data_IF_516783058585
#
_entry.id   IF_516783058585
#
_cell.length_a   1.000
_cell.length_b   1.000
_cell.length_c   1.000
_cell.angle_alpha   90.00
_cell.angle_beta   90.00
_cell.angle_gamma   90.00
#
_symmetry.space_group_name_H-M   'P 1'
#
loop_
_entity.id
_entity.type
_entity.pdbx_description
1 polymer ?
#
# COMPACT_ATOMS: atom_id res chain seq x y z
N UNK A 1 -9.68 10.93 6.28
CA UNK A 1 -9.35 10.14 5.46
C UNK A 1 -9.26 8.24 6.24
N UNK A 2 -10.01 7.67 4.93
CA UNK A 2 -10.28 6.26 5.79
C UNK A 2 -9.65 5.47 3.95
N UNK A 3 -8.56 4.50 4.78
CA UNK A 3 -7.77 3.59 3.58
C UNK A 3 -8.60 2.88 2.79
N UNK A 4 -9.67 2.06 3.28
CA UNK A 4 -10.75 1.07 2.44
C UNK A 4 -11.50 2.16 1.27
N UNK A 5 -11.88 3.34 2.01
CA UNK A 5 -13.17 3.84 1.05
C UNK A 5 -12.24 4.73 -0.07
N UNK A 6 -10.86 5.04 0.38
CA UNK A 6 -10.10 5.48 -0.60
C UNK A 6 -9.32 4.61 -2.12
N UNK A 7 -9.17 3.53 -1.84
CA UNK A 7 -8.57 2.25 -2.11
C UNK A 7 -9.87 1.59 -3.05
N UNK A 8 -10.96 1.79 -2.55
CA UNK A 8 -12.01 1.47 -3.11
C UNK A 8 -12.83 1.86 -4.39
N UNK A 9 -12.89 3.57 -4.33
CA UNK A 9 -13.23 4.14 -5.22
C UNK A 9 -12.29 3.76 -6.37
N UNK A 10 -11.03 4.09 -6.19
CA UNK A 10 -9.77 3.54 -7.91
C UNK A 10 -10.13 2.19 -7.91
N UNK A 11 -10.75 0.54 -7.22
CA UNK A 11 -10.66 -0.35 -7.43
C UNK A 11 -12.13 -0.58 -8.32
N UNK A 12 -12.82 0.07 -7.93
CA UNK A 12 -14.28 0.24 -8.74
C UNK A 12 -14.05 1.29 -10.24
N UNK A 13 -13.57 2.16 -10.25
CA UNK A 13 -12.92 2.78 -11.70
C UNK A 13 -12.45 1.75 -12.20
N UNK A 14 -11.32 0.67 -11.87
CA UNK A 14 -10.80 -0.29 -12.34
C UNK A 14 -11.59 -1.46 -12.61
N UNK A 15 -12.63 -1.27 -12.37
CA UNK A 15 -13.56 -2.97 -12.31
C UNK A 15 -13.33 -4.48 -11.82
N UNK A 16 -12.79 -3.66 -10.17
CA UNK A 16 -12.39 -4.85 -9.90
C UNK A 16 -12.93 -5.28 -8.79
N UNK A 17 -13.87 -6.61 -8.83
CA UNK A 17 -14.71 -7.25 -8.07
C UNK A 17 -14.33 -6.78 -6.57
N UNK A 18 -15.42 -6.41 -5.31
CA UNK A 18 -15.42 -6.14 -4.41
C UNK A 18 -16.53 -6.67 -3.94
N UNK A 19 -16.07 -7.62 -2.79
CA UNK A 19 -17.50 -8.06 -2.28
C UNK A 19 -17.36 -7.99 -0.81
N UNK A 20 -19.02 -7.21 -0.25
CA UNK A 20 -19.65 -6.79 0.52
C UNK A 20 -19.61 -7.10 1.39
N UNK A 21 -19.38 -9.22 1.34
CA UNK A 21 -19.64 -9.90 2.29
C UNK A 21 -18.02 -10.52 2.67
N UNK A 22 -17.90 -11.43 3.86
CA UNK A 22 -16.71 -11.92 3.74
C UNK A 22 -16.93 -13.14 2.42
N UNK A 23 -15.93 -13.47 1.77
CA UNK A 23 -16.11 -14.44 0.45
C UNK A 23 -15.07 -14.23 0.08
N UNK A 24 -14.70 -15.36 -1.41
CA UNK A 24 -13.55 -15.44 -1.96
C UNK A 24 -14.02 -15.41 -3.39
N UNK A 25 -13.34 -14.17 -3.75
CA UNK A 25 -13.69 -13.73 -5.72
C UNK A 25 -12.99 -15.05 -6.72
N UNK A 26 -13.11 -14.86 -7.69
CA UNK A 26 -12.67 -15.74 -8.78
C UNK A 26 -10.79 -15.39 -8.54
N UNK A 27 -10.05 -16.85 -8.73
CA UNK A 27 -8.77 -17.40 -9.16
C UNK A 27 -7.65 -16.01 -9.16
N UNK A 28 -8.36 -15.50 -10.76
CA UNK A 28 -7.26 -14.19 -11.02
C UNK A 28 -7.36 -13.15 -10.34
N UNK A 29 -8.49 -12.98 -9.51
CA UNK A 29 -8.33 -11.97 -8.71
C UNK A 29 -7.63 -11.60 -7.64
N UNK A 30 -8.02 -13.12 -6.84
CA UNK A 30 -6.87 -13.10 -5.86
C UNK A 30 -5.16 -13.18 -6.26
N UNK A 31 -5.00 -14.10 -7.27
CA UNK A 31 -4.16 -14.57 -8.12
C UNK A 31 -3.13 -12.92 -8.66
N UNK A 32 -3.72 -12.11 -9.19
CA UNK A 32 -3.44 -10.62 -9.47
C UNK A 32 -3.25 -9.87 -8.05
N UNK A 33 -4.15 -9.65 -7.09
CA UNK A 33 -3.93 -9.35 -5.35
C UNK A 33 -2.82 -9.43 -4.90
N UNK A 34 -2.15 -10.60 -5.25
CA UNK A 34 -1.12 -11.33 -4.64
C UNK A 34 0.02 -11.17 -4.99
N UNK A 35 0.30 -11.21 -6.75
CA UNK A 35 1.29 -10.48 -7.12
C UNK A 35 1.53 -9.14 -7.46
N UNK A 36 0.62 -8.70 -7.13
CA UNK A 36 0.59 -6.79 -6.72
C UNK A 36 1.11 -6.80 -4.92
N UNK A 37 0.63 -7.24 -4.27
CA UNK A 37 1.56 -7.55 -3.11
C UNK A 37 2.92 -7.83 -3.21
N UNK A 38 3.44 -9.09 -3.58
CA UNK A 38 4.61 -9.59 -3.74
C UNK A 38 5.76 -8.22 -4.26
N UNK A 39 4.60 -7.85 -5.62
CA UNK A 39 5.82 -6.71 -6.26
C UNK A 39 6.11 -5.53 -5.32
N UNK A 40 4.54 -5.10 -4.99
CA UNK A 40 4.94 -3.78 -3.90
C UNK A 40 5.54 -3.43 -2.52
N UNK A 41 6.01 -5.38 -1.84
CA UNK A 41 6.21 -5.05 -0.91
C UNK A 41 8.09 -5.52 -1.34
N UNK A 42 8.36 -5.92 -2.42
CA UNK A 42 10.09 -5.73 -2.91
C UNK A 42 10.70 -5.08 -3.36
N UNK A 43 9.71 -3.49 -3.79
CA UNK A 43 9.83 -2.51 -4.03
C UNK A 43 10.17 -1.84 -2.73
N UNK A 44 9.71 -2.09 -2.00
CA UNK A 44 9.38 -1.83 -0.51
C UNK A 44 10.85 -2.38 -0.05
N UNK A 45 11.41 -3.19 0.17
CA UNK A 45 12.47 -3.93 0.17
C UNK A 45 13.64 -3.87 0.01
N UNK A 46 13.76 -3.05 -1.25
CA UNK A 46 14.63 -3.21 -2.38
C UNK A 46 15.15 -1.37 -2.05
N UNK A 47 13.98 -0.16 -1.84
CA UNK A 47 13.63 0.79 -1.20
C UNK A 47 14.89 0.88 0.03
N UNK A 48 14.24 0.16 1.03
CA UNK A 48 14.79 0.02 2.33
C UNK A 48 16.67 -0.47 2.24
N UNK A 49 16.73 -1.40 1.39
CA UNK A 49 17.99 -1.69 1.26
C UNK A 49 18.84 -0.47 0.60
N UNK A 50 18.46 0.18 -0.53
CA UNK A 50 18.82 1.25 -1.06
C UNK A 50 19.11 2.77 -0.57
N UNK A 51 18.43 2.82 1.28
CA UNK A 51 18.71 3.91 1.59
C UNK A 51 18.06 4.82 0.99
N UNK A 52 16.70 4.61 -0.26
CA UNK A 52 16.27 5.53 -0.94
C UNK A 52 14.77 6.21 0.00
N UNK A 53 14.78 7.09 0.87
CA UNK A 53 13.55 7.56 1.63
C UNK A 53 12.55 8.12 0.79
N UNK A 54 12.72 8.17 -0.67
CA UNK A 54 11.41 9.01 -1.10
C UNK A 54 10.46 7.60 -1.74
N UNK A 55 11.48 6.45 -2.74
CA UNK A 55 10.87 5.34 -2.46
C UNK A 55 10.64 4.23 -1.74
N UNK A 56 11.02 4.30 -0.21
CA UNK A 56 10.44 4.19 0.43
C UNK A 56 9.30 4.49 0.86
N UNK A 57 8.86 5.84 1.03
CA UNK A 57 7.48 6.70 1.49
C UNK A 57 6.61 5.85 0.16
N UNK A 58 6.79 5.86 -0.89
CA UNK A 58 6.45 5.55 -2.09
C UNK A 58 4.92 4.31 -1.66
N UNK A 59 6.53 3.22 -1.85
CA UNK A 59 6.31 1.72 -1.42
C UNK A 59 5.52 1.45 0.04
N UNK A 60 6.25 2.16 0.88
CA UNK A 60 5.14 2.04 2.03
C UNK A 60 3.14 2.58 1.62
N UNK A 61 3.00 2.97 0.64
CA UNK A 61 1.93 3.95 0.53
C UNK A 61 1.03 2.37 -0.56
N UNK A 62 2.21 2.49 -1.50
CA UNK A 62 1.39 1.36 -2.62
C UNK A 62 1.22 -0.24 -2.06
N UNK A 63 2.49 -0.41 -0.65
CA UNK A 63 2.27 -1.83 -0.38
C UNK A 63 0.53 -1.84 0.76
N UNK A 64 0.33 -0.31 1.54
CA UNK A 64 -0.92 -0.18 1.75
C UNK A 64 -2.08 -0.60 0.97
N UNK A 65 -2.32 0.05 0.14
CA UNK A 65 -2.99 0.29 -1.29
C UNK A 65 -3.01 -0.93 -1.79
N UNK A 66 -2.37 -1.73 -1.95
CA UNK A 66 -2.40 -3.36 -2.71
C UNK A 66 -3.08 -4.56 -1.74
N UNK A 67 -2.83 -4.03 0.14
CA UNK A 67 -3.23 -4.52 0.70
C UNK A 67 -4.45 -4.85 1.07
N UNK A 68 -4.99 -3.07 1.03
CA UNK A 68 -6.14 -3.11 1.04
C UNK A 68 -7.17 -3.32 0.01
N UNK A 69 -6.43 -3.10 -0.98
CA UNK A 69 -7.73 -3.94 -2.16
C UNK A 69 -7.85 -4.90 -1.82
N UNK A 70 -6.82 -6.44 -1.80
CA UNK A 70 -6.79 -7.64 -1.11
C UNK A 70 -7.91 -7.62 -0.14
N UNK A 71 -8.27 -7.39 1.08
CA UNK A 71 -9.34 -7.11 2.02
C UNK A 71 -10.44 -6.27 1.41
N UNK A 72 -10.49 -5.95 0.85
CA UNK A 72 -12.08 -5.63 -0.55
C UNK A 72 -12.58 -6.66 -1.14
N UNK A 73 -11.13 -7.06 -1.91
CA UNK A 73 -11.84 -8.37 -2.89
C UNK A 73 -12.35 -9.29 -1.96
N UNK A 74 -12.08 -9.82 -0.97
CA UNK A 74 -12.25 -11.13 -0.29
C UNK A 74 -13.51 -9.98 0.99
N UNK A 75 -14.51 -9.28 0.94
CA UNK A 75 -15.10 -9.00 1.60
C UNK A 75 -14.91 -8.58 3.17
N UNK A 76 -13.71 -8.42 3.61
CA UNK A 76 -12.95 -8.14 4.93
C UNK A 76 -12.99 -6.66 5.42
N UNK A 77 -13.89 -6.17 4.38
CA UNK A 77 -13.96 -4.88 5.70
C UNK A 77 -14.61 -4.69 7.12
N UNK A 78 -15.25 -5.68 7.29
CA UNK A 78 -15.87 -5.74 8.35
C UNK A 78 -14.97 -6.67 9.54
N UNK A 79 -13.91 -7.05 9.33
CA UNK A 79 -13.03 -7.48 9.99
C UNK A 79 -11.74 -7.39 10.10
N UNK A 80 -11.82 -6.39 9.91
CA UNK A 80 -10.06 -5.22 9.65
C UNK A 80 -10.70 -4.27 10.69
N UNK A 81 -9.34 -3.86 11.46
CA UNK A 81 -9.39 -2.09 12.23
C UNK A 81 -7.93 -1.32 11.50
N UNK A 82 -8.37 -0.89 10.62
CA UNK A 82 -7.11 -0.63 9.87
C UNK A 82 -6.82 1.16 10.77
N UNK A 83 -5.24 1.11 11.07
CA UNK A 83 -4.92 2.27 11.64
C UNK A 83 -5.22 3.54 10.74
N UNK A 84 -5.53 4.89 11.49
CA UNK A 84 -5.46 5.86 10.80
C UNK A 84 -3.91 6.36 10.59
N UNK A 85 -3.35 6.69 9.22
CA UNK A 85 -1.73 6.93 9.07
C UNK A 85 -2.11 8.53 9.49
N UNK A 86 -0.68 8.62 9.96
CA UNK A 86 -0.15 9.96 10.67
C UNK A 86 0.48 10.66 10.06
N UNK A 87 1.10 12.38 10.01
CA UNK A 87 1.72 12.45 9.64
C UNK A 87 2.83 12.92 11.15
N UNK A 88 4.30 12.09 10.74
CA UNK A 88 5.21 13.07 12.09
C UNK A 88 5.46 14.02 11.78
N UNK A 89 5.48 15.21 12.94
CA UNK A 89 5.64 16.45 12.58
C UNK A 89 6.62 17.24 13.66
N UNK A 90 7.43 16.35 14.20
CA UNK A 90 8.00 16.14 15.95
C UNK A 90 9.69 16.59 15.44
N UNK A 91 9.95 15.47 14.00
CA UNK A 91 11.42 15.48 13.94
C UNK A 91 11.16 15.50 12.18
N UNK A 92 12.24 15.82 11.54
CA UNK A 92 11.79 15.25 10.06
C UNK A 92 12.05 13.93 9.65
N UNK A 93 11.88 13.43 8.45
CA UNK A 93 12.29 12.06 8.14
C UNK A 93 13.48 11.60 8.45
N UNK A 94 13.81 10.42 8.65
CA UNK A 94 15.25 10.12 9.11
C UNK A 94 15.18 8.53 9.16
N UNK A 95 16.74 8.25 9.12
CA UNK A 95 17.28 6.75 9.32
C UNK A 95 17.54 6.65 10.67
N UNK A 96 18.21 7.78 11.41
CA UNK A 96 18.54 7.59 13.18
C UNK A 96 18.32 6.06 13.78
N UNK A 97 16.87 6.38 13.66
CA UNK A 97 15.91 5.56 14.77
C UNK A 97 16.45 3.80 14.03
N UNK A 98 15.68 4.07 12.95
CA UNK A 98 15.85 2.43 12.17
C UNK A 98 17.17 1.84 12.18
N UNK A 99 17.99 2.98 11.89
CA UNK A 99 20.00 1.83 11.74
C UNK A 99 19.78 1.59 13.45
N UNK A 100 19.59 1.68 14.21
CA UNK A 100 19.41 1.70 15.45
C UNK A 100 18.92 0.27 15.79
N UNK A 101 17.84 0.49 15.49
CA UNK A 101 16.83 -0.91 16.41
C UNK A 101 15.70 -2.00 15.29
N UNK A 102 15.57 -1.38 13.87
CA UNK A 102 14.77 -1.75 13.33
C UNK A 102 15.61 -2.66 11.76
N UNK A 103 16.55 -2.38 11.33
CA UNK A 103 17.34 -3.03 10.08
C UNK A 103 16.69 -4.44 9.73
N UNK A 104 15.83 -5.22 10.18
CA UNK A 104 15.30 -6.30 10.01
C UNK A 104 13.54 -6.16 9.69
N UNK A 105 13.11 -4.61 9.39
CA UNK A 105 12.29 -4.65 8.17
C UNK A 105 11.93 -5.29 6.90
N UNK A 106 13.15 -5.51 6.29
CA UNK A 106 12.50 -6.21 4.64
C UNK A 106 12.35 -7.69 5.24
N UNK A 107 12.98 -8.69 6.17
CA UNK A 107 12.63 -9.48 6.61
C UNK A 107 11.08 -9.86 7.41
N UNK A 108 10.86 -8.97 8.06
CA UNK A 108 9.44 -8.92 8.65
C UNK A 108 8.39 -8.72 7.62
N UNK A 109 8.71 -8.08 6.36
CA UNK A 109 7.49 -7.39 5.31
C UNK A 109 7.60 -9.20 4.40
N UNK A 110 8.95 -9.58 4.50
CA UNK A 110 8.70 -11.02 3.45
C UNK A 110 8.08 -12.09 4.62
N UNK A 111 8.56 -12.00 5.75
CA UNK A 111 7.60 -12.84 6.54
C UNK A 111 5.79 -12.65 6.50
N UNK A 112 5.25 -11.08 6.59
CA UNK A 112 4.08 -10.98 6.73
C UNK A 112 3.57 -11.44 5.76
N UNK A 113 3.79 -10.98 4.65
CA UNK A 113 3.56 -11.45 3.27
C UNK A 113 3.49 -12.71 2.77
N UNK A 114 4.26 -13.86 3.45
CA UNK A 114 4.68 -15.10 3.18
C UNK A 114 3.26 -15.67 4.11
N UNK A 115 2.83 -15.47 5.20
CA UNK A 115 1.70 -15.75 6.42
C UNK A 115 0.28 -15.24 5.58
N UNK A 116 0.05 -14.32 4.75
CA UNK A 116 -0.72 -14.19 4.44
C UNK A 116 -1.32 -14.71 3.02
N UNK A 117 0.25 -14.71 2.20
CA UNK A 117 -0.17 -15.77 1.43
C UNK A 117 -0.64 -17.27 1.47
N UNK A 118 -0.15 -17.89 2.37
CA UNK A 118 0.03 -18.96 3.43
C UNK A 118 -2.05 -18.92 3.81
N UNK A 119 -2.32 -18.48 4.29
CA UNK A 119 -3.95 -17.95 4.80
C UNK A 119 -4.72 -17.80 3.58
N UNK A 120 -4.67 -17.30 2.78
CA UNK A 120 -5.15 -17.39 1.24
C UNK A 120 -5.12 -18.29 0.77
N UNK A 121 -3.79 -19.17 0.12
CA UNK A 121 -4.16 -20.59 -0.27
C UNK A 121 -5.08 -21.49 0.44
N UNK A 122 -5.20 -21.05 1.73
CA UNK A 122 -5.73 -22.42 2.48
C UNK A 122 -7.51 -21.63 2.56
N UNK A 123 -7.29 -20.67 1.90
CA UNK A 123 -9.02 -19.73 1.72
C UNK A 123 -9.44 -19.33 3.05
N UNK A 124 -8.92 -19.34 3.77
CA UNK A 124 -9.17 -19.40 5.63
C UNK A 124 -9.12 -17.55 5.85
N UNK A 125 -10.78 -17.26 6.10
CA UNK A 125 -11.01 -15.48 5.66
C UNK A 125 -10.37 -15.21 6.86
N UNK A 126 -10.95 -15.29 8.03
CA UNK A 126 -10.67 -14.55 9.13
C UNK A 126 -8.74 -14.51 9.53
N UNK A 127 -8.11 -15.45 9.31
CA UNK A 127 -6.72 -15.76 9.31
C UNK A 127 -6.30 -14.74 8.19
N UNK A 128 -7.12 -14.32 6.84
CA UNK A 128 -6.30 -13.21 5.73
C UNK A 128 -6.60 -12.08 6.26
N UNK A 129 -7.40 -11.86 6.77
CA UNK A 129 -7.68 -10.87 7.57
C UNK A 129 -6.85 -10.35 8.21
N UNK A 130 -6.43 -10.96 9.37
CA UNK A 130 -5.98 -10.82 10.41
C UNK A 130 -4.10 -10.61 9.90
N UNK A 131 -3.76 -11.51 9.28
CA UNK A 131 -2.25 -11.04 8.56
C UNK A 131 -2.24 -10.08 7.31
N UNK A 132 -3.10 -9.65 6.97
CA UNK A 132 -3.09 -8.64 6.16
C UNK A 132 -3.63 -7.38 7.12
N UNK A 133 -4.37 -7.32 8.17
CA UNK A 133 -4.05 -6.25 8.88
C UNK A 133 -3.04 -6.17 9.57
N UNK A 134 -1.72 -7.38 10.30
CA UNK A 134 -0.98 -6.87 10.83
C UNK A 134 0.55 -6.55 9.63
N UNK A 135 0.48 -6.94 8.50
CA UNK A 135 0.80 -6.44 6.90
C UNK A 135 0.92 -4.81 7.44
N UNK A 136 -0.22 -4.04 7.47
CA UNK A 136 -0.74 -2.64 7.05
C UNK A 136 -0.64 -2.26 8.80
N UNK A 137 -0.44 -2.58 9.65
CA UNK A 137 0.09 -2.28 11.18
C UNK A 137 1.86 -1.79 10.52
N UNK A 138 2.29 -3.30 10.33
CA UNK A 138 3.55 -3.24 10.37
C UNK A 138 4.24 -2.15 9.63
N UNK A 139 3.93 -1.91 8.27
CA UNK A 139 4.27 -0.90 7.17
C UNK A 139 3.70 0.29 7.72
N UNK A 140 2.59 0.39 8.25
CA UNK A 140 2.68 1.87 8.87
C UNK A 140 3.34 1.97 9.93
N UNK A 141 3.69 1.23 10.53
CA UNK A 141 4.99 1.51 11.83
C UNK A 141 5.92 1.74 11.29
N UNK A 142 6.25 1.14 10.12
CA UNK A 142 7.67 1.44 9.81
C UNK A 142 8.22 2.96 9.25
N UNK A 143 6.95 3.64 8.77
CA UNK A 143 6.25 5.12 8.07
C UNK A 143 6.37 5.92 9.61
N UNK A 144 6.01 5.65 10.55
CA UNK A 144 6.32 6.14 12.23
C UNK A 144 8.02 6.12 12.49
N UNK A 145 8.27 5.15 12.27
CA UNK A 145 9.96 4.87 12.87
C UNK A 145 11.07 6.19 11.82
N UNK A 146 10.76 5.69 10.77
CA UNK A 146 11.33 6.55 9.45
C UNK A 146 10.64 8.16 9.84
N UNK A 147 10.32 8.49 10.33
CA UNK A 147 9.18 9.61 10.85
C UNK A 147 8.88 10.42 9.68
N UNK A 148 8.25 9.54 8.34
CA UNK A 148 7.19 10.02 7.60
C UNK A 148 6.27 10.78 7.88
N UNK A 149 6.05 11.25 6.82
CA UNK A 149 4.41 12.37 6.70
C UNK A 149 3.59 11.15 5.92
N UNK A 150 3.10 9.87 6.70
CA UNK A 150 2.34 9.38 5.90
C UNK A 150 0.75 9.58 5.70
N UNK A 151 0.36 10.55 5.98
CA UNK A 151 -1.10 11.23 5.95
C UNK A 151 -0.72 11.62 4.60
N UNK A 152 0.08 13.05 4.28
CA UNK A 152 0.38 13.24 3.73
C UNK A 152 0.96 12.68 1.98
N UNK A 153 2.02 12.02 2.53
CA UNK A 153 2.55 10.34 0.99
C UNK A 153 0.91 10.05 0.55
N UNK A 154 0.03 9.48 1.29
CA UNK A 154 -0.71 8.91 1.04
C UNK A 154 -1.76 9.11 -0.09
N UNK A 155 -1.92 11.06 0.76
CA UNK A 155 -3.07 11.90 0.28
C UNK A 155 -2.05 12.27 -1.90
N UNK A 156 -0.92 11.96 -1.74
CA UNK A 156 -0.26 12.32 -2.79
C UNK A 156 -0.24 10.75 -3.48
N UNK A 157 0.01 9.56 -3.22
CA UNK A 157 -0.39 8.32 -3.85
C UNK A 157 -2.01 8.68 -4.27
N UNK A 158 -2.93 8.89 -3.91
CA UNK A 158 -4.31 8.97 -3.95
C UNK A 158 -4.33 9.68 -4.93
N UNK A 159 -3.97 10.60 -4.94
CA UNK A 159 -4.47 11.72 -6.23
C UNK A 159 -3.73 11.21 -7.81
N UNK A 160 -2.34 10.61 -7.41
CA UNK A 160 -2.26 10.03 -8.35
C UNK A 160 -2.87 9.00 -9.20
N UNK A 161 -3.22 8.13 -8.65
CA UNK A 161 -4.18 6.99 -8.78
C UNK A 161 -5.38 7.18 -9.36
N UNK A 162 -6.21 8.45 -8.90
CA UNK A 162 -7.41 8.96 -9.24
C UNK A 162 -6.86 9.70 -10.14
N UNK A 163 -5.65 10.43 -10.70
CA UNK A 163 -5.85 10.74 -12.02
C UNK A 163 -5.65 9.95 -13.09
N UNK A 164 -5.46 8.64 -13.09
CA UNK A 164 -5.72 7.42 -13.70
C UNK A 164 -7.21 7.12 -14.68
N UNK A 165 -7.91 7.73 -13.83
CA UNK A 165 -9.68 7.63 -14.14
C UNK A 165 -9.31 8.52 -15.18
N UNK A 166 -10.50 8.39 -16.41
CA UNK A 166 -10.63 9.02 -17.47
C UNK A 166 -11.92 8.75 -17.41
N UNK A 167 -13.46 9.97 -17.36
CA UNK A 167 -14.49 9.66 -17.73
C UNK A 167 -15.51 8.30 -16.72
N UNK A 168 -14.39 8.20 -15.71
CA UNK A 168 -14.85 7.56 -14.55
C UNK A 168 -14.47 5.72 -14.51
N UNK A 169 -13.68 5.70 -15.28
CA UNK A 169 -12.97 4.62 -15.39
C UNK A 169 -11.67 4.76 -15.66
N UNK A 170 -10.76 3.65 -15.58
CA UNK A 170 -9.23 3.56 -15.85
C UNK A 170 -9.03 3.23 -17.60
N UNK A 171 -8.28 3.17 -18.23
CA UNK A 171 -7.93 2.76 -19.58
C UNK A 171 -7.32 1.78 -19.04
N UNK A 172 -7.25 0.46 -20.10
CA UNK A 172 -6.33 -0.73 -20.13
C UNK A 172 -5.99 -1.16 -21.26
N UNK A 173 -4.94 -1.57 -21.75
CA UNK A 173 -4.29 -2.12 -23.25
C UNK A 173 -4.44 -3.68 -23.18
N UNK A 174 -4.43 -4.01 -24.75
CA UNK A 174 -4.88 -4.99 -24.83
C UNK A 174 -4.50 -6.87 -23.74
N UNK A 175 -3.48 -6.48 -23.40
CA UNK A 175 -3.29 -7.16 -22.08
C UNK A 175 -3.59 -6.92 -20.94
N UNK A 176 -4.66 -6.53 -20.65
CA UNK A 176 -5.12 -5.96 -19.42
C UNK A 176 -4.72 -4.89 -18.20
N UNK A 177 -3.80 -4.80 -18.62
CA UNK A 177 -2.79 -3.95 -17.73
C UNK A 177 -3.53 -2.51 -17.88
N UNK A 178 -3.56 -1.80 -17.18
CA UNK A 178 -4.00 -0.02 -16.77
C UNK A 178 -2.92 0.90 -17.20
N UNK A 179 -3.08 1.32 -18.22
CA UNK A 179 -2.54 2.69 -19.04
C UNK A 179 -2.56 3.89 -18.31
N UNK A 180 -1.54 4.99 -18.11
CA UNK A 180 -1.24 6.35 -17.66
C UNK A 180 -1.89 6.91 -18.87
N UNK A 181 -3.26 7.73 -18.25
CA UNK A 181 -3.47 8.78 -19.77
C UNK A 181 -2.71 10.06 -20.22
N UNK A 182 -2.91 10.63 -21.07
CA UNK A 182 -2.30 12.13 -20.75
C UNK A 182 -3.14 12.94 -19.62
N UNK A 183 -3.86 12.62 -18.75
CA UNK A 183 -4.21 13.26 -17.66
C UNK A 183 -2.90 12.99 -16.54
N UNK A 184 -2.52 11.96 -16.69
CA UNK A 184 -2.01 11.40 -15.65
C UNK A 184 -0.87 12.27 -14.83
N UNK A 185 -1.01 12.29 -13.69
CA UNK A 185 0.19 12.95 -12.76
C UNK A 185 0.64 12.00 -11.76
N UNK A 186 1.77 11.72 -11.80
CA UNK A 186 2.63 10.93 -10.57
C UNK A 186 2.76 11.87 -9.03
N UNK A 187 2.79 10.67 -8.56
CA UNK A 187 3.24 11.44 -7.06
C UNK A 187 4.04 12.41 -6.68
N UNK A 188 4.32 13.28 -6.34
CA UNK A 188 5.00 14.18 -5.70
C UNK A 188 5.63 13.91 -4.54
N UNK A 189 5.88 12.76 -3.90
CA UNK A 189 7.25 12.34 -2.70
C UNK A 189 7.78 13.41 -2.77
N UNK A 190 9.09 13.94 -3.73
CA UNK A 190 10.12 14.26 -2.97
C UNK A 190 9.46 15.66 -2.37
N UNK A 191 8.43 16.53 -3.23
CA UNK A 191 7.73 17.74 -2.74
C UNK A 191 7.83 17.62 -1.51
N UNK A 192 6.19 16.02 -1.05
CA UNK A 192 5.91 15.97 0.11
C UNK A 192 7.27 16.30 1.59
N UNK A 193 7.95 15.01 1.44
CA UNK A 193 8.99 14.70 2.09
C UNK A 193 9.60 16.28 3.04
N UNK A 194 10.04 17.06 1.30
CA UNK A 194 10.68 18.03 1.53
C UNK A 194 9.87 19.59 2.76
N UNK A 195 8.67 19.67 2.06
CA UNK A 195 7.84 20.18 3.17
C UNK A 195 7.88 19.81 4.84
N UNK A 196 8.61 18.50 5.16
CA UNK A 196 8.61 18.01 6.30
C UNK A 196 9.98 18.26 6.49
N UNK A 197 10.79 18.42 6.36
CA UNK A 197 12.11 18.87 6.50
C UNK A 197 13.02 17.61 6.25
N UNK A 198 12.95 16.69 5.08
CA UNK A 198 13.71 15.59 4.85
C UNK A 198 14.85 16.51 3.40
N UNK A 199 15.93 16.05 4.02
CA UNK A 199 16.89 16.77 2.97
C UNK A 199 17.64 15.54 1.89
N UNK A 200 17.44 15.62 0.86
CA UNK A 200 18.64 13.98 -0.17
C UNK A 200 19.83 14.59 0.59
N UNK A 201 20.35 13.28 1.62
CA UNK A 201 22.07 13.47 1.98
C UNK A 201 23.08 13.60 1.06
#
# INVERSE_FOLDING_TARGET
>A
MDLLSDVETFNRAADVLLLNEPGWPPHPDIDLALALIDEEAGELCDALNARDMIEVADGIADLLYVTAGLILRIGGRALVDLPNLVNITHRAPGWDVYDSEFTDYPEKIESAVANLKYAVERREHHLTCNYAEILVLSVAALGSILALPMEAVWRSVQASNLSKIVGGKVLRNDANKIVKPPTYMPPDIPKVLALYGWRAA
#
